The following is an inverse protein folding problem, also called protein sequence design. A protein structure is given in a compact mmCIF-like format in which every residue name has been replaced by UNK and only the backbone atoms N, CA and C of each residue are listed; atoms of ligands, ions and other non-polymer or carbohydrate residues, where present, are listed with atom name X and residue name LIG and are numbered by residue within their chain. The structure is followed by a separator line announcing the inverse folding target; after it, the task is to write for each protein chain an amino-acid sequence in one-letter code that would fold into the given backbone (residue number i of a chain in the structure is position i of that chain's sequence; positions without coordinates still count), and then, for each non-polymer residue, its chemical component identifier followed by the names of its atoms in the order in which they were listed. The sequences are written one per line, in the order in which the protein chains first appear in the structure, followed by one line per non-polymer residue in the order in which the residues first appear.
data_IF_268857409669
#
_entry.id   IF_268857409669
#
_cell.length_a   1.000
_cell.length_b   1.000
_cell.length_c   1.000
_cell.angle_alpha   90.00
_cell.angle_beta   90.00
_cell.angle_gamma   90.00
#
_symmetry.space_group_name_H-M   'P 1'
#
loop_
_entity.id
_entity.type
_entity.pdbx_description
1 polymer ?
#
# COMPACT_ATOMS: atom_id res chain seq x y z
N UNK A 1 8.18 -6.89 5.99
CA UNK A 1 9.51 -7.41 5.34
C UNK A 1 9.13 -9.38 5.68
N UNK A 2 7.96 -9.77 6.02
CA UNK A 2 8.21 -11.02 6.93
C UNK A 2 8.20 -12.07 6.19
N UNK A 3 9.26 -12.63 5.78
CA UNK A 3 9.94 -13.80 4.71
C UNK A 3 9.01 -15.09 5.28
N UNK A 4 8.08 -14.96 6.57
CA UNK A 4 7.19 -16.48 6.31
C UNK A 4 6.49 -16.42 5.81
N UNK A 5 5.91 -15.05 5.34
CA UNK A 5 4.32 -15.12 4.41
C UNK A 5 4.74 -15.11 2.91
N UNK A 6 6.36 -14.57 2.61
CA UNK A 6 6.79 -15.15 1.33
C UNK A 6 7.06 -16.73 1.21
N UNK A 7 8.12 -17.12 1.97
CA UNK A 7 8.56 -18.29 1.83
C UNK A 7 7.34 -19.61 2.53
N UNK A 8 6.60 -19.57 3.50
CA UNK A 8 6.02 -20.17 4.28
C UNK A 8 4.29 -20.00 4.35
N UNK A 9 3.93 -18.95 2.86
CA UNK A 9 2.68 -19.02 3.35
C UNK A 9 1.17 -19.85 3.87
N UNK A 10 1.40 -20.93 3.39
CA UNK A 10 0.15 -22.12 4.85
C UNK A 10 0.25 -21.70 5.98
N UNK A 11 1.91 -21.77 6.73
CA UNK A 11 2.01 -21.37 7.97
C UNK A 11 1.80 -20.03 8.58
N UNK A 12 1.96 -19.22 7.61
CA UNK A 12 1.25 -17.74 7.72
C UNK A 12 0.11 -17.18 8.32
N UNK A 13 -0.49 -18.24 6.74
CA UNK A 13 -2.01 -18.10 7.31
C UNK A 13 -2.77 -18.89 8.45
N UNK A 14 -2.02 -19.40 9.14
CA UNK A 14 -2.55 -20.31 10.07
C UNK A 14 -2.57 -19.47 11.32
N UNK A 15 -1.62 -18.54 11.30
CA UNK A 15 -1.14 -18.00 12.20
C UNK A 15 -2.11 -16.65 11.96
N UNK A 16 -2.37 -15.43 11.26
CA UNK A 16 -3.52 -14.98 10.55
C UNK A 16 -4.86 -15.56 11.07
N UNK A 17 -4.54 -16.83 10.82
CA UNK A 17 -6.73 -16.87 11.18
C UNK A 17 -6.89 -17.22 12.62
N UNK A 18 -6.04 -17.42 13.61
CA UNK A 18 -6.01 -17.57 14.93
C UNK A 18 -6.39 -15.70 15.74
N UNK A 19 -6.50 -14.71 14.25
CA UNK A 19 -6.97 -13.44 14.63
C UNK A 19 -7.98 -12.94 13.74
N UNK A 20 -9.16 -11.82 14.10
CA UNK A 20 -9.79 -11.45 13.41
C UNK A 20 -9.79 -10.57 12.31
N UNK A 21 -8.44 -10.87 11.30
CA UNK A 21 -8.04 -9.80 10.43
C UNK A 21 -7.79 -10.74 9.07
N UNK A 22 -8.23 -9.57 8.13
CA UNK A 22 -7.92 -10.24 6.54
C UNK A 22 -6.30 -9.99 6.17
N UNK A 23 -6.03 -11.15 5.62
CA UNK A 23 -4.36 -11.05 4.67
C UNK A 23 -4.98 -11.15 3.47
N UNK A 24 -4.04 -10.21 2.75
CA UNK A 24 -4.00 -9.88 1.26
C UNK A 24 -2.83 -10.09 0.81
N UNK A 25 -3.01 -10.81 0.07
CA UNK A 25 -1.49 -11.29 -0.79
C UNK A 25 -2.01 -11.42 -2.67
N UNK A 26 -1.60 -10.40 -3.02
CA UNK A 26 -2.16 -10.18 -4.40
C UNK A 26 -3.93 -10.97 -4.33
N UNK A 27 -4.77 -10.05 -3.69
CA UNK A 27 -6.27 -10.26 -3.10
C UNK A 27 -6.91 -9.12 -3.24
N UNK A 28 -8.57 -9.43 -3.59
CA UNK A 28 -9.68 -7.80 -3.14
C UNK A 28 -10.28 -8.99 -2.28
N UNK A 29 -10.64 -7.96 -2.08
CA UNK A 29 -11.59 -7.77 -0.67
C UNK A 29 -12.78 -7.20 -1.30
N UNK A 30 -14.34 -7.29 -0.99
CA UNK A 30 -15.03 -6.85 -1.55
C UNK A 30 -15.86 -6.67 -0.07
N UNK A 31 -16.10 -5.19 0.10
CA UNK A 31 -16.98 -4.96 1.15
C UNK A 31 -18.26 -4.58 0.47
N UNK A 32 -19.50 -4.35 1.36
CA UNK A 32 -20.86 -3.76 0.99
C UNK A 32 -21.62 -3.47 2.27
N UNK A 33 -21.71 -2.16 1.80
CA UNK A 33 -22.48 -1.15 2.80
C UNK A 33 -24.07 -1.80 3.00
N UNK A 34 -24.56 -0.94 3.68
CA UNK A 34 -26.22 -1.29 4.06
C UNK A 34 -26.97 -0.97 3.02
N UNK A 35 -26.47 0.02 2.06
CA UNK A 35 -27.07 0.57 0.67
C UNK A 35 -27.18 -0.23 -0.39
N UNK A 36 -26.16 -1.28 -0.25
CA UNK A 36 -25.52 -2.63 -1.28
C UNK A 36 -24.73 -1.57 -1.88
N UNK A 37 -24.03 -0.56 -2.04
CA UNK A 37 -22.61 -0.58 -2.02
C UNK A 37 -21.19 -0.84 -2.43
N UNK A 38 -20.72 -1.50 -2.79
CA UNK A 38 -19.55 -2.32 -3.40
C UNK A 38 -18.35 -1.03 -3.16
N UNK A 39 -17.13 -1.97 -2.16
CA UNK A 39 -16.29 -1.45 -1.80
C UNK A 39 -15.10 -2.60 -2.13
N UNK A 40 -14.36 -1.90 -2.98
CA UNK A 40 -13.66 -2.86 -3.54
C UNK A 40 -12.14 -2.64 -2.85
N UNK A 41 -11.08 -3.35 -2.18
CA UNK A 41 -9.92 -3.37 -1.73
C UNK A 41 -8.95 -4.19 -2.32
N UNK A 42 -8.07 -3.82 -2.62
CA UNK A 42 -7.07 -4.63 -3.14
C UNK A 42 -5.61 -4.48 -2.47
N UNK A 43 -5.16 -5.83 -1.93
CA UNK A 43 -3.75 -5.43 -1.13
C UNK A 43 -2.88 -6.40 -1.70
N UNK A 44 -1.43 -5.55 -2.02
CA UNK A 44 -0.36 -6.81 -2.18
C UNK A 44 0.99 -6.10 -1.80
N UNK A 45 2.17 -7.48 -1.40
CA UNK A 45 3.26 -7.11 -0.65
C UNK A 45 4.25 -6.89 -1.34
N UNK A 46 4.21 -6.53 -2.92
CA UNK A 46 5.28 -7.06 -3.55
C UNK A 46 6.05 -5.69 -3.43
N UNK A 47 7.38 -5.37 -3.82
CA UNK A 47 8.10 -4.26 -3.81
C UNK A 47 9.28 -4.36 -5.08
N UNK A 48 10.02 -3.14 -5.32
CA UNK A 48 11.22 -2.64 -5.95
C UNK A 48 12.33 -3.61 -5.03
N UNK A 49 13.04 -4.08 -5.28
CA UNK A 49 14.01 -4.77 -4.79
C UNK A 49 14.79 -3.82 -4.06
N UNK A 50 15.12 -4.18 -2.55
CA UNK A 50 15.61 -3.48 -1.41
C UNK A 50 16.23 -4.39 -0.22
N UNK A 51 17.49 -4.26 0.05
CA UNK A 51 18.20 -5.04 0.71
C UNK A 51 17.77 -6.74 0.30
N UNK A 52 18.21 -7.55 1.01
CA UNK A 52 17.54 -9.17 0.82
C UNK A 52 16.29 -9.29 1.72
N UNK A 53 15.26 -8.06 1.24
CA UNK A 53 14.05 -8.22 2.54
C UNK A 53 13.14 -9.37 1.17
N UNK A 54 11.63 -9.33 2.29
CA UNK A 54 10.65 -10.43 1.58
C UNK A 54 9.99 -9.69 0.65
N UNK A 55 9.46 -10.52 -0.63
CA UNK A 55 8.87 -9.71 -1.45
C UNK A 55 9.00 -8.97 -2.52
N UNK A 56 10.96 -9.03 -2.67
CA UNK A 56 11.47 -8.54 -3.65
C UNK A 56 11.70 -8.65 -4.71
N UNK A 57 10.83 -7.87 -5.81
CA UNK A 57 11.62 -8.29 -7.26
C UNK A 57 12.16 -6.96 -7.77
N UNK A 58 12.98 -7.32 -8.97
CA UNK A 58 13.63 -6.59 -10.16
C UNK A 58 12.98 -5.31 -9.73
N UNK A 59 13.15 -3.54 -9.71
CA UNK A 59 12.65 -2.45 -9.85
C UNK A 59 11.80 -2.22 -11.21
N UNK A 60 12.57 -2.31 -12.35
CA UNK A 60 12.26 -2.70 -13.45
C UNK A 60 11.81 -3.86 -14.57
N UNK A 61 11.58 -4.89 -13.68
CA UNK A 61 11.47 -5.62 -14.15
C UNK A 61 10.38 -6.68 -14.27
N UNK A 62 10.39 -7.58 -15.70
CA UNK A 62 8.50 -7.81 -15.92
C UNK A 62 8.08 -8.43 -14.67
N UNK A 63 8.15 -9.25 -14.09
CA UNK A 63 7.68 -9.91 -12.89
C UNK A 63 6.97 -8.90 -11.76
N UNK A 64 7.42 -7.48 -11.46
CA UNK A 64 7.06 -6.59 -10.79
C UNK A 64 5.83 -5.76 -11.56
N UNK A 65 6.11 -5.69 -12.68
CA UNK A 65 5.35 -4.91 -13.50
C UNK A 65 3.88 -6.43 -14.17
N UNK A 66 4.39 -7.36 -13.62
CA UNK A 66 3.15 -8.75 -13.76
C UNK A 66 2.17 -7.91 -12.51
N UNK A 67 2.71 -8.49 -11.54
CA UNK A 67 2.13 -7.95 -9.95
C UNK A 67 1.24 -6.79 -10.29
N UNK A 68 1.79 -5.62 -10.42
CA UNK A 68 0.87 -5.15 -10.92
C UNK A 68 -0.18 -4.63 -11.72
N UNK A 69 0.22 -5.53 -12.78
CA UNK A 69 -0.66 -5.24 -14.23
C UNK A 69 -1.87 -6.24 -14.03
N UNK A 70 -1.98 -7.16 -12.49
CA UNK A 70 -3.04 -8.01 -12.03
C UNK A 70 -3.90 -6.92 -11.40
N UNK A 71 -3.59 -6.00 -10.61
CA UNK A 71 -4.42 -5.04 -10.04
C UNK A 71 -6.11 -4.83 -10.80
N UNK A 72 -7.11 -5.11 -10.25
CA UNK A 72 -8.42 -4.43 -10.67
C UNK A 72 -8.28 -2.86 -11.24
N UNK A 73 -8.69 -2.79 -12.16
CA UNK A 73 -9.12 -1.32 -12.56
C UNK A 73 -10.18 -0.78 -11.59
N UNK A 74 -11.31 -1.35 -11.05
CA UNK A 74 -12.08 -0.72 -10.24
C UNK A 74 -11.53 -1.07 -8.85
N UNK A 75 -10.51 -1.07 -8.48
CA UNK A 75 -9.85 -0.69 -6.88
C UNK A 75 -10.39 0.57 -6.25
N UNK A 76 -11.23 0.54 -5.16
CA UNK A 76 -11.47 1.80 -4.63
C UNK A 76 -10.05 2.22 -3.53
N UNK A 77 -9.99 1.00 -2.95
CA UNK A 77 -8.80 1.54 -2.12
C UNK A 77 -7.91 0.07 -2.40
N UNK A 78 -6.49 0.61 -2.83
CA UNK A 78 -5.08 0.12 -2.64
C UNK A 78 -4.35 0.24 -1.53
N UNK A 79 -3.97 -1.20 -1.19
CA UNK A 79 -2.99 -0.60 0.10
C UNK A 79 -1.49 -2.06 -0.87
N UNK A 80 -0.36 -1.03 -1.08
CA UNK A 80 0.83 -1.67 -1.25
C UNK A 80 1.85 -1.79 0.28
N UNK A 81 3.34 -2.08 -0.21
CA UNK A 81 4.30 -2.22 1.03
C UNK A 81 4.85 -0.88 1.09
N UNK A 82 5.20 -0.67 -0.10
CA UNK A 82 5.81 0.92 -0.88
C UNK A 82 4.89 1.78 -1.66
N UNK A 83 5.79 3.42 -1.51
CA UNK A 83 4.89 3.83 -2.08
C UNK A 83 4.88 4.16 -3.63
N UNK A 84 3.95 4.39 -4.47
CA UNK A 84 4.22 5.20 -5.99
C UNK A 84 5.72 6.27 -6.04
N UNK A 85 6.33 5.98 -6.86
CA UNK A 85 6.89 7.13 -7.49
C UNK A 85 6.54 8.26 -7.10
N UNK A 86 7.12 9.62 -6.60
CA UNK A 86 6.59 10.86 -6.59
C UNK A 86 5.41 10.97 -5.42
N UNK A 87 5.25 10.14 -4.89
CA UNK A 87 3.83 10.36 -3.91
C UNK A 87 4.31 9.84 -2.42
N UNK A 88 5.11 10.44 -1.27
CA UNK A 88 5.52 10.08 -0.19
C UNK A 88 6.58 9.28 -0.20
N UNK A 89 7.65 9.34 -0.64
CA UNK A 89 8.37 8.47 -1.15
C UNK A 89 10.03 8.86 -0.65
N UNK A 90 10.19 9.78 -0.03
CA UNK A 90 11.36 10.63 0.31
C UNK A 90 11.79 10.09 1.73
N UNK A 91 13.01 9.58 1.58
CA UNK A 91 13.77 9.49 2.85
C UNK A 91 14.49 10.32 3.32
N UNK A 92 14.01 10.09 5.10
CA UNK A 92 15.39 11.58 5.53
C UNK A 92 16.62 11.45 5.13
N UNK A 93 17.35 12.58 5.67
CA UNK A 93 19.08 12.57 5.37
C UNK A 93 19.25 11.34 6.83
N UNK A 94 20.71 10.71 6.25
CA UNK A 94 21.68 10.77 4.93
C UNK A 94 20.75 10.03 3.97
N UNK A 95 20.15 9.28 3.81
CA UNK A 95 19.26 8.31 2.65
C UNK A 95 18.30 9.44 1.78
N UNK A 96 18.34 10.22 1.57
CA UNK A 96 17.56 11.28 0.79
C UNK A 96 18.25 11.48 -0.45
N UNK A 97 17.99 10.36 -1.34
CA UNK A 97 18.74 9.94 -2.49
C UNK A 97 17.68 10.53 -3.78
N UNK A 98 16.35 10.98 -3.22
CA UNK A 98 15.17 11.45 -4.73
C UNK A 98 14.45 10.62 -3.95
N UNK A 99 13.42 10.01 -5.11
CA UNK A 99 12.10 9.49 -5.36
C UNK A 99 12.02 7.84 -4.98
N UNK A 100 12.16 7.58 -3.75
CA UNK A 100 12.93 5.74 -3.87
C UNK A 100 11.48 4.97 -3.98
N UNK A 101 10.37 5.56 -4.27
CA UNK A 101 9.20 4.97 -5.05
C UNK A 101 8.91 4.13 -6.28
N UNK A 102 7.91 2.98 -6.02
CA UNK A 102 8.10 2.34 -7.65
C UNK A 102 7.52 2.87 -8.55
N UNK A 103 8.18 3.22 -9.78
CA UNK A 103 7.82 3.95 -10.77
C UNK A 103 6.82 2.80 -12.25
N UNK A 104 6.93 1.44 -11.84
CA UNK A 104 6.22 0.21 -12.66
C UNK A 104 4.45 0.57 -11.78
N UNK A 105 4.90 0.83 -10.23
CA UNK A 105 3.47 0.87 -9.79
C UNK A 105 2.88 2.89 -10.05
N UNK A 106 3.84 3.19 -10.46
CA UNK A 106 3.05 5.05 -10.45
C UNK A 106 2.37 4.94 -11.42
N UNK A 107 2.96 4.23 -12.60
CA UNK A 107 2.20 4.05 -13.91
C UNK A 107 0.94 3.36 -13.81
N UNK A 108 0.70 2.36 -12.97
CA UNK A 108 -0.19 1.83 -12.51
C UNK A 108 -1.39 2.26 -11.65
N UNK A 109 -1.00 2.95 -10.79
CA UNK A 109 -2.09 3.82 -9.99
C UNK A 109 -2.48 4.88 -10.89
N UNK A 110 -1.48 5.50 -11.58
CA UNK A 110 -1.78 6.76 -12.44
C UNK A 110 -2.79 6.21 -13.66
N UNK A 111 -3.06 5.03 -14.04
CA UNK A 111 -4.26 4.11 -14.79
C UNK A 111 -5.47 3.82 -13.91
N UNK A 112 -5.50 3.39 -12.85
CA UNK A 112 -6.53 3.00 -12.20
C UNK A 112 -7.35 3.91 -11.15
N UNK A 113 -6.64 4.73 -11.03
CA UNK A 113 -6.88 5.95 -9.94
C UNK A 113 -7.90 5.62 -8.85
N UNK A 114 -7.74 4.82 -7.77
CA UNK A 114 -8.28 4.38 -6.93
C UNK A 114 -8.50 5.78 -5.67
N UNK A 115 -9.63 5.76 -5.07
CA UNK A 115 -9.75 6.62 -4.20
C UNK A 115 -8.65 6.84 -3.15
N UNK A 116 -8.52 5.79 -2.67
CA UNK A 116 -7.50 5.88 -1.21
C UNK A 116 -6.18 4.82 -1.72
N UNK A 117 -5.20 5.14 -1.57
CA UNK A 117 -3.82 4.24 -1.62
C UNK A 117 -2.89 4.77 -0.82
N UNK A 118 -3.02 3.35 0.39
CA UNK A 118 -2.54 3.61 1.38
C UNK A 118 -1.10 2.20 1.61
N UNK A 119 0.01 2.82 2.11
CA UNK A 119 1.70 1.82 1.93
C UNK A 119 2.08 2.70 3.22
N UNK A 120 3.41 1.85 3.34
CA UNK A 120 4.71 2.57 4.55
C UNK A 120 6.28 2.76 3.33
N UNK A 121 6.68 1.61 4.30
CA UNK A 121 8.06 0.75 3.95
C UNK A 121 9.01 2.95 4.00
N UNK A 122 8.62 3.23 3.62
CA UNK A 122 9.68 5.53 3.66
C UNK A 122 9.11 5.82 4.51
N UNK A 123 9.73 5.81 5.92
CA UNK A 123 9.29 6.04 7.01
C UNK A 123 9.59 7.47 7.36
N UNK A 124 10.75 8.24 6.32
CA UNK A 124 10.06 9.97 6.74
C UNK A 124 9.20 10.51 5.39
N UNK A 125 8.30 9.63 5.04
CA UNK A 125 7.75 10.73 4.40
C UNK A 125 6.28 10.18 5.19
N UNK A 126 5.92 9.82 5.86
CA UNK A 126 4.93 9.47 6.47
C UNK A 126 3.79 11.00 6.61
N UNK A 127 2.41 10.57 6.24
CA UNK A 127 1.40 11.93 6.02
C UNK A 127 0.26 11.28 4.83
N UNK A 128 0.08 12.72 4.41
CA UNK A 128 -1.08 12.22 3.08
C UNK A 128 -0.88 13.50 2.11
N UNK A 129 -1.32 12.78 0.70
CA UNK A 129 -1.28 13.85 0.05
C UNK A 129 -2.38 13.47 -0.70
N UNK A 130 -3.53 14.68 -1.10
CA UNK A 130 -4.17 14.66 -2.68
C UNK A 130 -3.68 14.56 -3.54
N UNK A 131 -3.81 14.02 -4.66
CA UNK A 131 -3.37 14.21 -6.03
C UNK A 131 -3.93 13.45 -6.98
N UNK A 132 -4.57 14.30 -8.31
CA UNK A 132 -5.64 13.31 -8.99
C UNK A 132 -6.57 12.81 -8.90
N UNK A 133 -7.18 12.65 -7.73
CA UNK A 133 -8.27 12.30 -7.03
C UNK A 133 -8.31 11.46 -6.36
N UNK A 134 -7.10 10.95 -5.97
CA UNK A 134 -6.11 9.37 -5.57
C UNK A 134 -5.50 10.38 -4.28
N UNK A 135 -6.65 10.24 -2.51
CA UNK A 135 -5.70 10.01 -1.44
C UNK A 135 -4.50 9.30 -1.56
N UNK A 136 -2.96 9.71 -1.33
CA UNK A 136 -1.78 8.76 -1.13
C UNK A 136 -1.92 9.10 0.40
N UNK A 137 -1.55 8.05 1.24
CA UNK A 137 -1.53 8.16 2.88
C UNK A 137 0.14 7.25 2.82
N UNK A 138 1.05 7.27 3.10
CA UNK A 138 1.92 6.88 3.70
C UNK A 138 1.63 6.65 5.55
N UNK A 139 1.28 5.61 5.66
CA UNK A 139 1.11 4.74 7.06
C UNK A 139 2.21 4.38 7.92
N UNK A 140 3.28 4.94 7.42
CA UNK A 140 4.19 4.31 8.77
C UNK A 140 4.52 5.15 9.73
N UNK A 141 4.04 4.37 10.91
CA UNK A 141 4.11 4.20 12.11
C UNK A 141 5.64 4.72 13.05
N UNK A 142 6.58 4.15 12.29
CA UNK A 142 8.10 4.72 12.89
C UNK A 142 8.82 5.63 12.17
N UNK A 143 9.85 6.21 12.53
CA UNK A 143 10.92 6.67 12.00
C UNK A 143 11.97 6.17 11.46
N UNK A 144 12.89 6.90 10.89
CA UNK A 144 14.40 6.14 10.47
C UNK A 144 15.07 5.74 11.34
N UNK A 145 15.07 6.10 12.69
CA UNK A 145 15.56 5.00 14.10
C UNK A 145 14.44 3.95 14.19
N UNK A 146 13.36 3.89 13.92
CA UNK A 146 12.54 2.67 14.05
C UNK A 146 11.84 2.94 15.61
N UNK A 147 11.97 4.08 15.90
CA UNK A 147 11.05 4.31 16.91
C UNK A 147 9.26 4.71 16.63
N UNK A 148 8.56 4.57 17.43
CA UNK A 148 7.15 4.73 16.82
C UNK A 148 6.79 6.36 17.23
N UNK A 149 7.04 6.83 16.25
CA UNK A 149 6.23 8.23 16.86
C UNK A 149 5.62 8.82 15.75
N UNK A 150 4.99 8.05 14.75
CA UNK A 150 4.02 8.54 14.04
C UNK A 150 2.58 7.79 14.94
N UNK A 151 1.69 8.35 14.69
CA UNK A 151 0.03 8.44 14.95
C UNK A 151 -0.72 7.68 13.74
N UNK A 152 -1.68 6.71 14.04
CA UNK A 152 -2.25 5.90 13.34
C UNK A 152 -3.33 7.25 12.25
N UNK A 153 -3.70 6.94 11.30
CA UNK A 153 -4.56 7.81 10.37
C UNK A 153 -5.73 7.39 10.67
N UNK A 154 -6.80 8.08 11.04
CA UNK A 154 -8.09 7.94 10.92
C UNK A 154 -8.79 8.38 9.61
N UNK A 155 -9.60 7.57 8.34
CA UNK A 155 -10.31 8.14 7.91
C UNK A 155 -11.47 7.47 7.81
N UNK A 156 -12.42 8.80 7.67
CA UNK A 156 -14.04 8.66 7.66
C UNK A 156 -14.22 8.78 5.79
N UNK A 157 -14.54 7.71 5.19
CA UNK A 157 -15.56 8.01 3.75
C UNK A 157 -16.95 7.90 4.29
N UNK A 158 -17.55 8.57 3.25
CA UNK A 158 -19.09 8.47 3.27
C UNK A 158 -19.42 8.20 1.58
N UNK A 159 -19.84 6.44 1.50
CA UNK A 159 -20.31 6.43 0.32
C UNK A 159 -21.14 7.12 -0.73
N UNK A 160 -21.85 7.65 -0.02
CA UNK A 160 -22.74 8.19 -0.21
C UNK A 160 -22.60 9.57 -1.46
N UNK A 161 -21.41 9.96 -0.91
CA UNK A 161 -21.01 11.54 -1.47
C UNK A 161 -19.86 11.26 -1.93
N UNK A 162 -18.96 10.05 -1.61
CA UNK A 162 -17.39 10.15 -2.41
C UNK A 162 -16.52 11.57 -1.35
N UNK A 163 -17.29 12.00 -0.09
CA UNK A 163 -15.89 12.83 0.63
C UNK A 163 -15.36 12.00 1.81
N UNK A 164 -13.85 11.88 1.82
CA UNK A 164 -12.72 11.28 2.55
C UNK A 164 -12.47 12.41 3.58
N UNK A 165 -12.67 12.35 4.85
CA UNK A 165 -12.32 13.51 5.95
C UNK A 165 -11.06 12.25 6.57
N UNK A 166 -10.33 13.15 7.02
CA UNK A 166 -9.05 13.03 8.09
C UNK A 166 -9.24 13.22 9.31
N UNK A 167 -8.77 12.46 9.97
CA UNK A 167 -9.32 12.90 11.54
C UNK A 167 -7.89 12.48 12.38
#
# INVERSE_FOLDING_TARGET
HDRMFENHPLESNTIVNNYDVTYLQDEQLDLWDEEDQQLVIYGTPWQPEFCNWAFNLPRAGKELEEKWNVIPKDTDILITHGPPQGHLDISDPPHNEGNLGCELLRVKVDEIQPKIHVFGHIHGSYGYKLHNGTHFINASVLNEQYDQVNQPMTIDWDSETNEITFK
#
